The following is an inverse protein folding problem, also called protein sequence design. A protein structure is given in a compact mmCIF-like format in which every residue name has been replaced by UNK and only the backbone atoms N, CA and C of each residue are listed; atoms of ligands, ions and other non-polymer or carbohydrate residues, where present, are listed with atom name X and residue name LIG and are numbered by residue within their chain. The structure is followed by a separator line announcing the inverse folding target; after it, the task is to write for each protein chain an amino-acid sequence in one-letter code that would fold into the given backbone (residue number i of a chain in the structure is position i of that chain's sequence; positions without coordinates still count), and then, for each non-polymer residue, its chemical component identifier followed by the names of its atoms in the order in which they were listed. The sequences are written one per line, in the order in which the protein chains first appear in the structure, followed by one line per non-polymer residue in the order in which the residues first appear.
data_IF_854523734544
#
_entry.id   IF_854523734544
#
_cell.length_a   1.000
_cell.length_b   1.000
_cell.length_c   1.000
_cell.angle_alpha   90.00
_cell.angle_beta   90.00
_cell.angle_gamma   90.00
#
_symmetry.space_group_name_H-M   'P 1'
#
loop_
_entity.id
_entity.type
_entity.pdbx_description
1 polymer ?
#
# COMPACT_ATOMS: atom_id res chain seq x y z
N UNK A 1 -20.80 8.03 3.33
CA UNK A 1 -19.80 9.42 3.75
C UNK A 1 -19.40 9.18 4.94
N UNK A 2 -20.09 7.96 6.17
CA UNK A 2 -19.01 8.11 7.58
C UNK A 2 -17.87 7.39 7.45
N UNK A 3 -17.91 6.54 6.32
CA UNK A 3 -16.43 5.40 6.78
C UNK A 3 -15.31 6.71 5.75
N UNK A 4 -15.79 7.34 4.99
CA UNK A 4 -14.50 7.94 4.64
C UNK A 4 -13.85 8.79 5.85
N UNK A 5 -14.46 9.68 6.61
CA UNK A 5 -14.11 9.95 7.23
C UNK A 5 -13.20 9.54 8.68
N UNK A 6 -13.60 8.23 8.71
CA UNK A 6 -12.81 7.60 9.87
C UNK A 6 -11.31 7.04 9.47
N UNK A 7 -11.52 6.31 8.11
CA UNK A 7 -10.08 6.57 7.05
C UNK A 7 -8.94 7.82 7.33
N UNK A 8 -9.80 8.92 6.68
CA UNK A 8 -8.79 10.43 6.82
C UNK A 8 -8.37 10.03 8.32
N UNK A 9 -9.03 10.20 9.66
CA UNK A 9 -8.24 9.98 10.81
C UNK A 9 -7.54 8.82 10.81
N UNK A 10 -7.97 7.90 10.65
CA UNK A 10 -6.85 6.66 11.21
C UNK A 10 -5.37 6.46 10.38
N UNK A 11 -5.67 7.32 9.52
CA UNK A 11 -4.00 7.29 8.70
C UNK A 11 -4.39 7.30 6.93
N UNK A 12 -4.91 7.63 6.35
CA UNK A 12 -4.94 6.94 5.06
C UNK A 12 -3.80 8.66 4.54
N UNK A 13 -3.49 8.41 3.47
CA UNK A 13 -2.28 9.69 2.93
C UNK A 13 -3.05 10.44 2.24
N UNK A 14 -3.15 11.98 2.92
CA UNK A 14 -3.12 13.18 3.09
C UNK A 14 -2.18 13.83 3.17
N UNK A 15 -2.42 14.72 1.41
CA UNK A 15 -0.88 15.85 1.79
C UNK A 15 -0.98 16.45 2.51
N UNK A 16 -1.82 17.80 2.73
CA UNK A 16 -1.97 18.55 3.62
C UNK A 16 -1.26 17.66 5.04
N UNK A 17 -1.77 16.38 5.90
CA UNK A 17 -1.04 16.61 7.16
C UNK A 17 -0.03 15.81 7.25
N UNK A 18 0.73 15.22 5.92
CA UNK A 18 1.85 14.70 5.82
C UNK A 18 2.74 15.47 6.00
N UNK A 19 2.50 16.97 4.91
CA UNK A 19 3.52 18.36 5.25
C UNK A 19 3.16 19.06 6.82
N UNK A 20 1.78 18.92 7.52
CA UNK A 20 2.09 19.04 8.82
C UNK A 20 3.02 17.98 9.54
N UNK A 21 3.95 17.26 9.01
CA UNK A 21 4.42 15.93 9.96
C UNK A 21 3.75 14.17 10.25
N UNK A 22 2.73 14.36 9.90
CA UNK A 22 2.53 13.14 9.84
C UNK A 22 3.16 12.03 9.32
N UNK A 23 4.30 11.57 8.66
CA UNK A 23 5.09 11.31 7.64
C UNK A 23 4.40 9.81 7.99
N UNK A 24 3.98 9.04 9.37
CA UNK A 24 3.69 7.72 9.42
C UNK A 24 2.36 7.39 8.46
N UNK A 25 1.59 8.44 7.99
CA UNK A 25 0.32 8.03 7.22
C UNK A 25 1.42 7.65 5.62
N UNK A 26 2.07 7.69 5.34
CA UNK A 26 2.83 7.03 4.17
C UNK A 26 2.73 5.69 3.88
N UNK A 27 2.94 4.94 5.72
CA UNK A 27 3.29 3.87 5.67
C UNK A 27 1.64 2.99 6.46
N UNK A 28 0.78 3.82 7.09
CA UNK A 28 -0.59 3.54 7.42
C UNK A 28 -1.50 3.37 6.55
N UNK A 29 -1.21 4.03 5.52
CA UNK A 29 -2.28 3.84 4.32
C UNK A 29 -1.93 2.73 3.44
N UNK A 30 -1.23 2.05 3.56
CA UNK A 30 -0.97 0.70 3.06
C UNK A 30 -2.09 -0.29 3.41
N UNK A 31 -2.47 -0.09 5.03
CA UNK A 31 -2.84 -1.27 5.95
C UNK A 31 -4.43 -0.59 5.56
N UNK A 32 -5.12 0.11 5.48
CA UNK A 32 -6.69 0.87 5.36
C UNK A 32 -7.11 0.70 3.96
N UNK A 33 -8.43 0.21 3.98
CA UNK A 33 -9.10 -0.11 2.86
C UNK A 33 -10.47 0.59 2.36
N UNK A 34 -10.84 1.09 1.54
CA UNK A 34 -11.89 1.69 1.03
C UNK A 34 -13.51 0.88 1.39
N UNK A 35 -13.71 -0.11 1.06
CA UNK A 35 -14.67 -1.10 1.30
C UNK A 35 -13.85 -2.38 1.45
N UNK A 36 -14.65 -3.63 2.14
CA UNK A 36 -14.73 -4.77 1.88
C UNK A 36 -14.12 -5.43 0.77
N UNK A 37 -14.62 -5.21 -0.59
CA UNK A 37 -14.61 -5.39 -1.79
C UNK A 37 -12.98 -4.89 -1.97
N UNK A 38 -12.81 -3.97 -1.74
CA UNK A 38 -11.27 -3.50 -2.03
C UNK A 38 -10.53 -4.28 -1.32
N UNK A 39 -10.77 -4.48 0.02
CA UNK A 39 -9.68 -5.29 0.95
C UNK A 39 -9.76 -6.76 0.54
N UNK A 40 -10.73 -7.32 0.05
CA UNK A 40 -10.71 -9.08 -0.28
C UNK A 40 -10.26 -8.67 -2.11
N UNK A 41 -10.08 -7.99 -2.70
CA UNK A 41 -9.29 -8.16 -3.85
C UNK A 41 -7.62 -7.56 -3.55
N UNK A 42 -7.20 -7.20 -2.77
CA UNK A 42 -6.47 -6.83 -2.42
C UNK A 42 -5.22 -8.25 -1.38
N UNK A 43 -6.37 -8.99 -0.73
CA UNK A 43 -5.77 -10.20 -0.15
C UNK A 43 -5.57 -11.36 -1.22
N UNK A 44 -6.86 -11.41 -1.76
CA UNK A 44 -6.45 -12.37 -3.01
C UNK A 44 -5.54 -12.09 -3.83
N UNK A 45 -5.20 -10.85 -4.18
CA UNK A 45 -4.49 -10.72 -4.95
C UNK A 45 -2.60 -11.15 -4.63
N UNK A 46 -2.59 -10.62 -3.07
CA UNK A 46 -1.47 -10.67 -2.38
C UNK A 46 -1.11 -12.38 -2.37
N UNK A 47 -2.75 -13.11 -2.09
CA UNK A 47 -2.25 -14.52 -2.23
C UNK A 47 -2.05 -15.45 -3.19
N UNK A 48 -2.71 -14.48 -4.37
CA UNK A 48 -2.22 -15.51 -5.76
C UNK A 48 -0.97 -14.45 -5.70
N UNK A 49 -0.09 -13.74 -5.79
CA UNK A 49 1.34 -13.13 -6.44
C UNK A 49 2.46 -13.60 -5.41
N UNK A 50 2.33 -13.43 -3.90
CA UNK A 50 2.66 -13.52 -2.55
C UNK A 50 3.85 -14.95 -2.38
N UNK A 51 2.84 -16.32 -2.62
CA UNK A 51 3.55 -17.24 -2.52
C UNK A 51 4.52 -17.45 -3.65
N UNK A 52 4.48 -17.18 -4.90
CA UNK A 52 5.54 -17.59 -5.84
C UNK A 52 6.52 -16.44 -5.48
N UNK A 53 6.70 -15.41 -5.26
CA UNK A 53 7.57 -14.52 -4.87
C UNK A 53 8.34 -14.87 -3.65
N UNK A 54 7.68 -15.57 -2.66
CA UNK A 54 8.22 -16.39 -0.93
C UNK A 54 9.35 -17.48 -1.61
N UNK A 55 8.85 -18.52 -2.59
CA UNK A 55 9.01 -19.59 -3.08
C UNK A 55 10.43 -19.41 -3.62
N UNK A 56 10.34 -18.23 -5.05
CA UNK A 56 11.56 -18.23 -5.26
C UNK A 56 12.52 -17.07 -4.91
N UNK A 57 12.49 -16.25 -4.29
CA UNK A 57 12.96 -15.41 -3.07
C UNK A 57 13.42 -15.33 -2.05
N UNK A 58 12.48 -16.23 -1.07
CA UNK A 58 12.13 -15.90 0.57
C UNK A 58 11.61 -15.11 1.18
N UNK A 59 10.43 -15.77 2.42
CA UNK A 59 9.92 -15.02 3.19
C UNK A 59 11.09 -13.22 3.37
N UNK A 60 12.29 -13.21 3.28
CA UNK A 60 13.10 -11.72 3.53
C UNK A 60 12.48 -11.02 2.59
N UNK A 61 12.93 -11.37 1.36
CA UNK A 61 12.94 -10.90 0.02
C UNK A 61 11.37 -10.55 -0.28
N UNK A 62 10.77 -11.35 -0.09
CA UNK A 62 9.04 -10.76 -0.34
C UNK A 62 8.40 -9.50 0.97
N UNK A 63 9.09 -9.33 1.94
CA UNK A 63 8.90 -8.69 3.27
C UNK A 63 9.28 -7.21 2.43
N UNK A 64 10.66 -7.23 2.68
CA UNK A 64 11.33 -5.82 2.15
C UNK A 64 11.02 -5.61 0.82
N UNK A 65 10.30 -6.34 -0.10
CA UNK A 65 9.70 -5.54 -1.42
C UNK A 65 8.57 -4.74 -1.19
N UNK A 66 7.61 -5.86 -0.58
CA UNK A 66 6.24 -5.62 -0.26
C UNK A 66 6.58 -3.91 0.65
N UNK A 67 7.53 -3.49 2.08
CA UNK A 67 7.04 -2.75 2.61
C UNK A 67 7.68 -1.42 1.54
N UNK A 68 8.92 -1.58 0.84
CA UNK A 68 9.20 -0.57 0.18
C UNK A 68 8.71 -0.40 -1.02
N UNK A 69 7.96 -1.36 -1.18
CA UNK A 69 6.72 -0.49 -2.30
C UNK A 69 5.67 -0.01 -1.98
N UNK A 70 5.23 -0.57 -0.90
CA UNK A 70 3.97 0.09 0.14
C UNK A 70 4.76 1.91 0.24
N UNK A 71 5.75 2.27 0.83
CA UNK A 71 6.04 3.57 1.00
C UNK A 71 6.58 4.09 0.07
N UNK A 72 7.04 3.42 -1.30
CA UNK A 72 7.25 4.29 -2.22
C UNK A 72 6.15 4.49 -3.46
N UNK A 73 5.08 3.78 -3.56
CA UNK A 73 3.95 4.33 -3.65
C UNK A 73 3.58 5.17 -3.13
N UNK A 74 3.19 5.15 -1.91
CA UNK A 74 2.42 6.09 -0.86
C UNK A 74 3.02 7.39 -1.55
N UNK A 75 4.40 7.97 -0.98
CA UNK A 75 5.20 8.64 -1.58
C UNK A 75 5.38 8.98 -3.14
N UNK A 76 5.26 8.47 -4.13
CA UNK A 76 4.78 8.90 -5.11
C UNK A 76 3.43 9.50 -5.29
N UNK A 77 2.52 8.43 -4.98
CA UNK A 77 1.36 9.10 -4.86
C UNK A 77 0.80 10.60 -4.20
N UNK A 78 2.19 10.77 -2.81
CA UNK A 78 1.99 12.41 -2.36
C UNK A 78 2.32 13.01 -3.11
N UNK A 79 3.12 12.76 -4.25
CA UNK A 79 3.53 13.99 -5.17
C UNK A 79 2.92 14.15 -6.56
N UNK A 80 2.25 12.96 -6.76
CA UNK A 80 1.75 12.78 -8.39
C UNK A 80 -0.02 13.10 -8.05
N UNK A 81 -0.23 13.05 -6.69
CA UNK A 81 -1.86 13.33 -6.71
C UNK A 81 -2.11 14.01 -5.17
N UNK A 82 -3.37 15.07 -5.21
CA UNK A 82 -3.24 15.85 -4.15
C UNK A 82 -4.62 14.36 -3.35
N UNK A 83 -5.19 13.77 -3.71
CA UNK A 83 -6.10 12.72 -3.61
C UNK A 83 -5.82 11.88 -2.28
N UNK A 84 -6.42 11.81 -1.34
CA UNK A 84 -6.61 11.22 -0.17
C UNK A 84 -6.31 9.75 -1.05
N UNK A 85 -5.86 8.28 -0.32
CA UNK A 85 -5.37 7.28 -0.62
C UNK A 85 -5.56 6.25 0.28
N UNK A 86 -5.71 5.19 0.51
CA UNK A 86 -5.69 3.87 0.87
C UNK A 86 -5.13 2.66 -0.20
N UNK A 87 -4.80 1.18 1.04
CA UNK A 87 -4.93 0.17 0.00
C UNK A 87 -3.37 -0.40 -0.29
N UNK A 88 -3.66 -1.76 0.10
CA UNK A 88 -2.16 -2.20 -0.20
C UNK A 88 -1.74 -2.27 -1.61
N UNK A 89 -2.33 -1.64 -2.47
CA UNK A 89 -2.13 -2.36 -4.08
C UNK A 89 -0.99 -1.87 -4.92
N UNK A 90 -0.17 -0.36 -4.23
CA UNK A 90 0.83 -0.41 -4.55
C UNK A 90 2.50 -1.32 -3.41
N UNK A 91 2.18 -1.70 -3.05
CA UNK A 91 2.77 -2.92 -2.15
C UNK A 91 2.65 -4.15 -3.21
N UNK A 92 1.38 -4.61 -3.49
CA UNK A 92 1.57 -5.72 -4.48
C UNK A 92 1.90 -5.15 -6.27
N UNK A 93 1.90 -4.38 -6.79
CA UNK A 93 1.98 -3.79 -7.62
C UNK A 93 3.59 -4.13 -8.04
N UNK A 94 4.39 -3.59 -6.64
CA UNK A 94 6.03 -3.56 -6.52
C UNK A 94 6.17 -5.46 -6.06
N UNK A 95 5.32 -5.96 -5.69
CA UNK A 95 5.86 -7.35 -6.09
C UNK A 95 5.68 -8.20 -7.29
N UNK A 96 4.35 -7.86 -7.99
CA UNK A 96 4.22 -8.42 -9.17
C UNK A 96 5.53 -7.84 -10.16
N UNK A 97 6.69 -6.33 -10.42
CA UNK A 97 6.67 -5.86 -11.08
C UNK A 97 8.61 -6.41 -10.33
N UNK A 98 8.29 -7.09 -9.20
CA UNK A 98 9.50 -7.48 -9.15
C UNK A 98 10.13 -9.17 -9.60
N UNK A 99 8.28 -9.39 -9.66
CA UNK A 99 9.06 -10.71 -10.53
C UNK A 99 8.88 -11.02 -11.97
N UNK A 100 8.57 -9.83 -12.45
CA UNK A 100 8.35 -9.71 -13.80
C UNK A 100 10.19 -9.19 -14.13
N UNK A 101 11.26 -8.98 -13.21
CA UNK A 101 12.57 -8.88 -13.47
C UNK A 101 13.18 -9.39 -12.92
N UNK A 102 12.45 -10.76 -12.49
CA UNK A 102 13.15 -12.20 -12.19
C UNK A 102 13.38 -12.69 -13.38
#
# INVERSE_FOLDING_TARGET
MATRGKLMLWGAKINSRIDEGQLWRLVTSAFLHANIGHLLANCYSLHSIGPTVENLCGTRRLFTVYFASAITSSAMSYWLSEAPAVGASGAIFGLVNFLILL
#
